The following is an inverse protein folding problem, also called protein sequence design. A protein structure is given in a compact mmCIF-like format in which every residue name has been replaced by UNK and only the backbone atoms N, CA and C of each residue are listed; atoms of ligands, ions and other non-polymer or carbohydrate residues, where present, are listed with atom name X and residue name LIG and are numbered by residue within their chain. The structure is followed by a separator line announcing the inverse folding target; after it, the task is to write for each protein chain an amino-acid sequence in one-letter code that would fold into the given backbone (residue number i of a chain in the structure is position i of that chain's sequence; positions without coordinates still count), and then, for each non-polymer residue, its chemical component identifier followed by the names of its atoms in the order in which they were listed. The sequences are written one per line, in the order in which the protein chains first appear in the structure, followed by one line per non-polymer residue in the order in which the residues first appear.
data_IF_580220323100
#
_entry.id   IF_580220323100
#
_cell.length_a   1.000
_cell.length_b   1.000
_cell.length_c   1.000
_cell.angle_alpha   90.00
_cell.angle_beta   90.00
_cell.angle_gamma   90.00
#
_symmetry.space_group_name_H-M   'P 1'
#
loop_
_entity.id
_entity.type
_entity.pdbx_description
1 polymer ?
#
# COMPACT_ATOMS: atom_id res chain seq x y z
N UNK A 1 -20.30 -41.02 -23.75
CA UNK A 1 -18.87 -41.36 -23.18
C UNK A 1 -19.02 -41.16 -21.93
N UNK A 2 -18.70 -42.16 -21.07
CA UNK A 2 -18.98 -42.02 -19.57
C UNK A 2 -17.40 -41.84 -18.95
N UNK A 3 -16.82 -41.18 -18.46
CA UNK A 3 -15.51 -40.82 -18.13
C UNK A 3 -15.01 -41.69 -16.67
N UNK A 4 -14.99 -43.02 -17.17
CA UNK A 4 -14.80 -44.15 -16.45
C UNK A 4 -13.80 -43.19 -15.20
N UNK A 5 -13.49 -43.59 -14.22
CA UNK A 5 -13.29 -42.92 -13.10
C UNK A 5 -11.66 -43.51 -13.04
N UNK A 6 -10.28 -42.79 -13.79
CA UNK A 6 -9.35 -43.13 -13.82
C UNK A 6 -8.47 -42.82 -12.42
N UNK A 7 -7.89 -43.64 -11.87
CA UNK A 7 -7.49 -43.38 -10.67
C UNK A 7 -6.05 -42.44 -10.87
N UNK A 8 -6.35 -41.46 -9.75
CA UNK A 8 -5.64 -40.42 -10.15
C UNK A 8 -4.26 -40.87 -9.60
N UNK A 9 -3.20 -40.87 -10.52
CA UNK A 9 -1.40 -41.37 -10.31
C UNK A 9 -1.05 -40.41 -9.25
N UNK A 10 0.42 -40.86 -8.72
CA UNK A 10 1.02 -40.48 -7.74
C UNK A 10 1.07 -39.14 -8.24
N UNK A 11 1.82 -38.78 -9.53
CA UNK A 11 2.91 -38.06 -10.56
C UNK A 11 1.61 -37.11 -10.21
N UNK A 12 0.41 -36.89 -10.97
CA UNK A 12 -0.99 -36.11 -11.04
C UNK A 12 -0.69 -35.92 -9.65
N UNK A 13 -1.34 -36.38 -8.56
CA UNK A 13 -1.25 -35.97 -6.95
C UNK A 13 -0.60 -35.00 -6.95
N UNK A 14 0.81 -35.05 -6.94
CA UNK A 14 2.15 -34.51 -6.42
C UNK A 14 2.00 -33.06 -7.67
N UNK A 15 1.60 -33.32 -8.82
CA UNK A 15 1.42 -32.03 -9.58
C UNK A 15 0.17 -31.20 -8.93
N UNK A 16 -0.59 -31.74 -8.76
CA UNK A 16 -2.20 -31.22 -7.43
C UNK A 16 -1.67 -30.53 -6.86
N UNK A 17 -0.78 -30.82 -5.83
CA UNK A 17 -0.73 -30.65 -4.63
C UNK A 17 0.37 -29.28 -4.61
N UNK A 18 1.13 -29.29 -5.55
CA UNK A 18 2.16 -28.40 -6.03
C UNK A 18 1.62 -27.22 -6.37
N UNK A 19 -0.04 -27.19 -7.30
CA UNK A 19 -0.59 -26.14 -7.81
C UNK A 19 -1.10 -25.64 -6.40
N UNK A 20 -1.74 -26.67 -5.85
CA UNK A 20 -2.84 -25.54 -4.69
C UNK A 20 -1.59 -25.09 -3.63
N UNK A 21 -0.16 -25.66 -3.53
CA UNK A 21 0.48 -25.24 -2.57
C UNK A 21 1.28 -23.31 -3.21
N UNK A 22 1.62 -23.91 -4.21
CA UNK A 22 1.79 -22.45 -5.30
C UNK A 22 0.95 -21.42 -4.99
N UNK A 23 -0.34 -21.91 -4.87
CA UNK A 23 -1.28 -20.54 -5.62
C UNK A 23 -2.31 -20.74 -3.89
N UNK A 24 -1.74 -21.35 -2.87
CA UNK A 24 -2.13 -20.96 -1.49
C UNK A 24 -2.14 -19.64 -0.91
N UNK A 25 -3.07 -18.83 -0.66
CA UNK A 25 -3.42 -17.74 -0.16
C UNK A 25 -4.14 -17.72 0.69
N UNK A 26 -4.12 -16.43 1.64
CA UNK A 26 -5.75 -16.14 2.55
C UNK A 26 -6.85 -15.64 1.64
N UNK A 27 -7.71 -15.70 1.72
CA UNK A 27 -9.06 -15.22 0.92
C UNK A 27 -9.82 -14.29 1.70
N UNK A 28 -10.06 -12.96 1.15
CA UNK A 28 -10.81 -11.96 2.09
C UNK A 28 -12.28 -12.41 2.52
N UNK A 29 -12.11 -12.02 3.80
CA UNK A 29 -13.21 -12.27 4.66
C UNK A 29 -12.74 -13.56 6.12
N UNK A 30 -11.56 -14.47 5.46
CA UNK A 30 -11.29 -15.65 5.84
C UNK A 30 -10.90 -15.31 7.19
N UNK A 31 -11.11 -16.16 8.10
CA UNK A 31 -10.50 -15.62 9.85
C UNK A 31 -8.93 -16.47 9.63
N UNK A 32 -8.37 -16.44 10.56
CA UNK A 32 -6.99 -16.69 10.77
C UNK A 32 -6.90 -18.34 11.28
N UNK A 33 -7.95 -18.84 11.63
CA UNK A 33 -8.02 -19.66 12.15
C UNK A 33 -8.95 -21.14 11.00
N UNK A 34 -9.42 -20.37 10.30
CA UNK A 34 -9.84 -21.33 8.30
C UNK A 34 -8.41 -20.95 8.14
N UNK A 35 -7.70 -19.84 7.75
CA UNK A 35 -6.66 -20.06 6.98
C UNK A 35 -5.47 -21.24 7.69
N UNK A 36 -5.54 -21.36 8.70
CA UNK A 36 -4.57 -22.22 9.42
C UNK A 36 -5.10 -23.70 8.97
N UNK A 37 -6.32 -23.94 9.25
CA UNK A 37 -7.02 -25.44 8.65
C UNK A 37 -7.09 -25.49 7.91
N UNK A 38 -6.69 -24.72 6.68
CA UNK A 38 -6.39 -25.03 5.29
C UNK A 38 -4.98 -25.79 4.75
N UNK A 39 -4.52 -24.53 5.80
CA UNK A 39 -2.82 -24.55 5.41
C UNK A 39 -2.47 -26.55 6.04
N UNK A 40 -3.12 -26.02 7.12
CA UNK A 40 -2.54 -27.25 8.10
C UNK A 40 -2.91 -28.84 7.24
N UNK A 41 -4.10 -28.88 6.51
CA UNK A 41 -4.66 -30.23 5.71
C UNK A 41 -3.91 -30.48 4.40
N UNK A 42 -3.33 -29.02 3.47
CA UNK A 42 -3.03 -28.93 2.86
C UNK A 42 -1.10 -29.96 3.07
N UNK A 43 -0.74 -29.46 4.04
CA UNK A 43 0.28 -30.10 4.54
C UNK A 43 0.36 -31.35 4.97
N UNK A 44 -0.86 -31.63 5.32
CA UNK A 44 -1.04 -33.08 5.70
C UNK A 44 -0.96 -34.15 4.11
N UNK A 45 -1.87 -33.18 3.79
CA UNK A 45 -1.85 -33.67 2.07
C UNK A 45 -0.57 -34.25 1.68
N UNK A 46 0.28 -33.22 1.68
CA UNK A 46 1.87 -33.06 1.10
C UNK A 46 2.27 -34.56 1.78
N UNK A 47 2.15 -34.56 3.02
CA UNK A 47 2.78 -35.50 3.80
C UNK A 47 2.50 -37.32 3.83
N UNK A 48 1.34 -37.18 3.11
CA UNK A 48 0.68 -38.30 3.05
C UNK A 48 1.23 -39.20 1.89
N UNK A 49 2.03 -38.09 0.81
CA UNK A 49 2.58 -38.97 -0.57
C UNK A 49 4.03 -38.48 -0.31
N UNK A 50 4.35 -38.82 0.96
CA UNK A 50 5.89 -38.34 0.96
C UNK A 50 6.56 -37.17 0.51
N UNK A 51 5.87 -36.11 -0.06
CA UNK A 51 6.56 -34.53 -0.59
C UNK A 51 6.67 -34.22 0.85
N UNK A 52 8.01 -33.96 0.97
CA UNK A 52 8.84 -33.11 2.21
C UNK A 52 9.10 -31.55 1.71
N UNK A 53 8.84 -31.03 2.95
CA UNK A 53 9.15 -29.34 3.08
C UNK A 53 9.91 -29.01 4.06
N UNK A 54 10.98 -28.58 4.32
CA UNK A 54 12.06 -27.91 5.38
C UNK A 54 10.61 -27.00 6.01
N UNK A 55 10.92 -26.66 7.32
CA UNK A 55 10.13 -26.14 8.18
C UNK A 55 10.03 -24.60 7.68
N UNK A 56 11.63 -24.20 7.08
CA UNK A 56 11.42 -23.28 7.04
C UNK A 56 10.84 -22.57 5.57
N UNK A 57 10.40 -23.56 4.62
CA UNK A 57 9.85 -23.35 3.38
C UNK A 57 8.08 -23.06 4.06
N UNK A 58 7.58 -24.31 4.80
CA UNK A 58 6.45 -23.74 5.63
C UNK A 58 6.14 -22.65 6.56
N UNK A 59 6.75 -22.19 7.09
CA UNK A 59 7.08 -21.21 7.65
C UNK A 59 6.82 -19.96 7.24
N UNK A 60 7.41 -19.44 5.54
CA UNK A 60 8.01 -18.46 4.85
C UNK A 60 6.66 -18.78 4.22
N UNK A 61 6.14 -19.38 3.52
CA UNK A 61 4.39 -19.54 2.65
C UNK A 61 3.77 -19.21 3.94
N UNK A 62 3.50 -19.80 5.16
CA UNK A 62 2.16 -19.46 5.92
C UNK A 62 2.23 -17.94 6.48
N UNK A 63 3.57 -17.39 6.61
CA UNK A 63 3.46 -15.86 6.78
C UNK A 63 3.35 -14.87 5.80
N UNK A 64 4.02 -15.50 4.42
CA UNK A 64 4.21 -14.29 3.26
C UNK A 64 3.06 -14.40 2.33
N UNK A 65 2.16 -15.07 2.91
CA UNK A 65 0.27 -15.68 1.98
C UNK A 65 -0.61 -15.03 2.28
N UNK A 66 -0.55 -13.99 3.36
CA UNK A 66 -1.40 -13.39 4.66
C UNK A 66 -2.11 -12.47 3.72
N UNK A 67 -3.37 -11.84 4.29
CA UNK A 67 -3.47 -10.39 3.73
C UNK A 67 -2.77 -9.22 4.32
N UNK A 68 -2.48 -8.22 3.87
CA UNK A 68 -2.37 -6.92 4.30
C UNK A 68 -2.24 -6.39 5.55
N UNK A 69 -3.53 -6.74 6.02
CA UNK A 69 -3.90 -6.40 7.16
C UNK A 69 -2.75 -7.17 8.43
N UNK A 70 -2.88 -8.02 8.16
CA UNK A 70 -1.64 -8.91 8.98
C UNK A 70 -0.07 -7.95 9.19
N UNK A 71 -0.09 -7.36 7.57
CA UNK A 71 1.41 -6.84 7.55
C UNK A 71 2.56 -6.53 8.89
N UNK A 72 1.99 -5.48 9.52
CA UNK A 72 2.69 -5.59 10.75
C UNK A 72 3.23 -6.55 11.52
N UNK A 73 2.37 -7.41 11.63
CA UNK A 73 2.67 -9.18 12.81
C UNK A 73 3.73 -9.65 11.61
N UNK A 74 3.12 -9.81 10.45
CA UNK A 74 4.06 -10.60 9.28
C UNK A 74 5.69 -10.05 9.67
N UNK A 75 5.78 -8.90 9.72
CA UNK A 75 6.91 -8.12 9.55
C UNK A 75 7.58 -8.31 10.93
N UNK A 76 7.01 -8.37 12.24
CA UNK A 76 7.57 -8.17 13.44
C UNK A 76 8.36 -9.65 13.73
N UNK A 77 7.29 -10.93 12.81
CA UNK A 77 7.54 -12.26 12.64
C UNK A 77 9.00 -12.23 12.03
N UNK A 78 9.29 -11.92 11.22
CA UNK A 78 10.77 -12.16 10.15
C UNK A 78 11.85 -11.00 10.60
N UNK A 79 11.35 -9.81 11.74
CA UNK A 79 12.27 -9.55 12.28
C UNK A 79 13.44 -10.19 13.41
N UNK A 80 12.17 -10.91 14.29
CA UNK A 80 12.72 -11.84 15.28
C UNK A 80 12.92 -13.07 14.70
N UNK A 81 13.91 -13.24 13.92
CA UNK A 81 13.97 -14.58 13.18
C UNK A 81 13.06 -15.64 13.55
N UNK A 82 11.74 -15.64 13.87
CA UNK A 82 10.52 -16.19 13.92
C UNK A 82 10.42 -17.07 12.51
N UNK A 83 10.31 -17.22 11.43
CA UNK A 83 10.72 -17.90 10.79
C UNK A 83 11.38 -19.47 10.89
N UNK A 84 13.18 -18.50 11.30
CA UNK A 84 13.73 -19.38 11.57
C UNK A 84 14.24 -20.62 12.96
N UNK A 85 13.10 -20.19 14.12
CA UNK A 85 13.21 -20.79 15.30
C UNK A 85 12.04 -21.52 15.72
N UNK A 86 10.65 -21.08 15.03
CA UNK A 86 9.61 -21.36 14.98
C UNK A 86 8.92 -22.32 13.97
N UNK A 87 7.81 -23.32 14.25
CA UNK A 87 7.00 -23.78 13.19
C UNK A 87 5.25 -23.07 13.02
N UNK A 88 5.05 -23.36 12.16
CA UNK A 88 4.01 -22.50 11.28
C UNK A 88 2.89 -22.33 12.67
N UNK A 89 2.26 -23.74 13.77
CA UNK A 89 1.72 -23.38 14.41
C UNK A 89 2.01 -22.77 15.96
N UNK A 90 3.15 -22.34 16.04
CA UNK A 90 3.53 -21.22 16.91
C UNK A 90 3.46 -19.98 16.21
N UNK A 91 3.84 -19.87 14.82
CA UNK A 91 2.98 -18.51 14.14
C UNK A 91 1.54 -18.21 14.10
N UNK A 92 0.78 -19.46 14.37
CA UNK A 92 -0.68 -19.52 13.85
C UNK A 92 -0.78 -19.04 15.10
N UNK A 93 -0.34 -19.48 16.97
CA UNK A 93 -0.81 -18.86 18.04
C UNK A 93 -0.67 -17.31 18.14
N UNK A 94 0.68 -16.85 17.62
CA UNK A 94 0.66 -15.83 17.94
C UNK A 94 0.39 -14.50 17.03
N UNK A 95 -0.45 -14.96 16.00
CA UNK A 95 -1.17 -14.53 15.14
C UNK A 95 -2.12 -13.98 15.57
N UNK A 96 -3.26 -15.76 15.68
CA UNK A 96 -4.56 -15.72 16.53
C UNK A 96 -4.24 -14.84 17.90
N UNK A 97 -2.81 -14.26 18.57
CA UNK A 97 -3.26 -13.56 19.81
C UNK A 97 -3.64 -12.27 19.19
N UNK A 98 -3.41 -11.43 18.27
CA UNK A 98 -3.13 -10.52 17.31
C UNK A 98 -4.50 -10.24 16.25
N UNK A 99 -5.69 -11.19 16.66
CA UNK A 99 -6.14 -10.78 15.18
C UNK A 99 -7.60 -9.58 15.73
N UNK A 100 -7.68 -9.10 16.83
CA UNK A 100 -8.96 -8.13 17.10
C UNK A 100 -7.67 -6.90 16.45
N UNK A 101 -6.21 -6.47 16.75
CA UNK A 101 -5.54 -5.42 16.24
C UNK A 101 -5.29 -5.73 14.54
N UNK A 102 -5.36 -6.84 13.85
CA UNK A 102 -5.38 -7.27 12.34
C UNK A 102 -6.80 -6.56 11.95
N UNK A 103 -7.60 -6.82 12.40
CA UNK A 103 -9.18 -6.63 12.57
C UNK A 103 -8.90 -4.76 13.02
N UNK A 104 -8.34 -4.04 13.54
CA UNK A 104 -8.44 -2.88 13.63
C UNK A 104 -7.63 -2.22 12.22
N UNK A 105 -6.60 -2.98 12.04
CA UNK A 105 -5.75 -2.82 10.70
C UNK A 105 -6.59 -2.38 9.27
N UNK A 106 -6.57 -3.64 9.34
CA UNK A 106 -8.11 -3.89 7.65
C UNK A 106 -8.92 -2.63 8.05
N UNK A 107 -9.46 -1.86 9.17
CA UNK A 107 -10.39 -0.85 8.35
C UNK A 107 -9.55 0.66 8.53
N UNK A 108 -8.25 0.53 9.17
CA UNK A 108 -7.40 1.83 8.65
C UNK A 108 -7.07 1.53 7.54
N UNK A 109 -6.75 0.74 6.92
CA UNK A 109 -6.15 0.62 5.57
C UNK A 109 -7.53 0.95 4.73
N UNK A 110 -8.60 0.11 4.78
CA UNK A 110 -9.50 0.73 3.79
C UNK A 110 -10.46 1.88 3.84
N UNK A 111 -10.05 2.45 5.38
CA UNK A 111 -10.31 4.27 5.27
C UNK A 111 -8.96 4.92 4.14
N UNK A 112 -7.87 4.62 4.73
CA UNK A 112 -6.63 5.48 3.68
C UNK A 112 -7.14 5.22 2.49
N UNK A 113 -7.59 3.82 2.06
CA UNK A 113 -7.94 3.36 0.42
C UNK A 113 -9.09 3.99 -0.51
N UNK A 114 -9.76 5.08 0.41
CA UNK A 114 -11.25 5.34 -0.03
C UNK A 114 -10.91 6.95 -0.02
N UNK A 115 -9.95 7.46 0.92
CA UNK A 115 -9.51 8.70 1.52
C UNK A 115 -8.35 9.23 0.58
N UNK A 116 -7.83 8.70 -1.02
CA UNK A 116 -7.30 9.12 -1.78
C UNK A 116 -8.48 10.27 -2.35
N UNK A 117 -8.19 11.58 -2.10
CA UNK A 117 -8.23 12.80 -2.57
C UNK A 117 -7.48 13.00 -3.95
N UNK A 118 -8.49 13.25 -4.56
CA UNK A 118 -7.76 13.96 -6.06
C UNK A 118 -6.93 15.02 -5.65
N UNK A 119 -5.59 14.53 -6.37
CA UNK A 119 -4.59 15.62 -5.91
C UNK A 119 -4.61 16.83 -6.29
N UNK A 120 -5.73 16.99 -7.33
CA UNK A 120 -6.24 18.40 -8.01
C UNK A 120 -6.93 19.04 -7.28
N UNK A 121 -7.98 18.37 -6.45
CA UNK A 121 -9.33 18.69 -5.75
C UNK A 121 -8.66 19.62 -4.26
N UNK A 122 -8.04 18.84 -3.83
CA UNK A 122 -6.81 19.61 -2.66
C UNK A 122 -6.65 21.20 -2.77
N UNK A 123 -5.86 20.89 -4.03
CA UNK A 123 -4.60 22.43 -4.87
C UNK A 123 -6.03 23.51 -5.17
N UNK A 124 -7.33 23.59 -5.13
CA UNK A 124 -7.89 24.31 -5.53
C UNK A 124 -8.54 24.94 -4.61
N UNK A 125 -8.54 24.66 -2.97
CA UNK A 125 -9.09 25.15 -2.28
C UNK A 125 -7.60 26.63 -1.68
N UNK A 126 -6.65 26.59 -2.23
CA UNK A 126 -5.56 27.28 -1.76
C UNK A 126 -5.50 28.87 -2.68
N UNK A 127 -6.67 28.74 -3.72
CA UNK A 127 -6.72 30.17 -4.53
C UNK A 127 -7.93 30.92 -4.00
N UNK A 128 -7.95 31.65 -3.37
CA UNK A 128 -8.98 32.69 -2.66
C UNK A 128 -8.12 33.73 -1.51
N UNK A 129 -7.57 35.08 -2.09
CA UNK A 129 -7.39 35.69 -1.08
C UNK A 129 -8.91 36.60 -1.20
N UNK A 130 -9.57 36.66 0.07
CA UNK A 130 -10.54 37.37 0.23
C UNK A 130 -10.51 38.87 -0.06
N UNK A 131 -12.12 38.51 -0.95
CA UNK A 131 -12.36 40.26 -1.76
C UNK A 131 -13.12 40.72 -0.33
N UNK A 132 -12.98 41.75 0.71
CA UNK A 132 -13.56 42.68 1.38
C UNK A 132 -13.82 43.79 0.52
N UNK A 133 -15.13 44.41 -0.26
CA UNK A 133 -15.21 45.39 -0.08
C UNK A 133 -15.45 46.04 0.87
N UNK A 134 -15.54 47.61 0.72
CA UNK A 134 -16.43 48.41 1.49
C UNK A 134 -16.56 49.62 0.51
N UNK A 135 -18.14 49.24 -0.43
CA UNK A 135 -18.38 50.80 -1.09
C UNK A 135 -18.89 52.04 0.00
N UNK A 136 -18.37 52.85 -0.14
CA UNK A 136 -18.62 54.39 0.01
C UNK A 136 -18.44 55.43 -1.02
N UNK A 137 -19.86 55.94 -1.69
CA UNK A 137 -19.19 57.07 -2.82
C UNK A 137 -18.80 58.62 -2.18
N UNK A 138 -18.46 59.43 -3.19
CA UNK A 138 -18.79 60.52 -3.22
C UNK A 138 -17.55 61.26 -4.41
N UNK A 139 -17.98 61.93 -5.54
CA UNK A 139 -17.19 62.77 -6.69
C UNK A 139 -16.96 64.17 -5.48
N UNK A 140 -15.61 64.73 -6.40
CA UNK A 140 -16.09 65.79 -7.31
C UNK A 140 -14.52 66.62 -6.96
N UNK A 141 -14.35 67.47 -8.62
CA UNK A 141 -13.62 68.87 -8.69
C UNK A 141 -12.24 68.26 -8.83
N UNK A 142 -11.63 68.46 -10.32
CA UNK A 142 -11.06 69.35 -11.07
C UNK A 142 -9.66 70.25 -10.57
N UNK A 143 -8.56 69.65 -11.02
CA UNK A 143 -7.68 71.13 -11.60
C UNK A 143 -6.38 70.02 -11.74
N UNK A 144 -5.60 70.38 -13.08
CA UNK A 144 -4.71 70.68 -13.33
C UNK A 144 -4.81 71.45 -14.78
N UNK A 145 -4.27 72.11 -14.94
CA UNK A 145 -2.61 72.67 -15.40
C UNK A 145 -1.07 73.44 -15.14
N UNK A 146 0.11 72.89 -15.54
CA UNK A 146 0.41 72.50 -17.17
C UNK A 146 2.03 73.00 -16.94
N UNK A 147 2.98 72.36 -17.57
CA UNK A 147 4.11 72.59 -18.37
C UNK A 147 5.30 72.75 -17.38
N UNK A 148 6.57 72.57 -17.67
CA UNK A 148 8.02 73.19 -18.28
C UNK A 148 9.08 71.90 -18.93
N UNK A 149 9.17 71.61 -19.78
CA UNK A 149 9.99 71.21 -20.21
C UNK A 149 11.48 71.60 -20.28
N UNK A 150 11.99 70.91 -19.97
CA UNK A 150 13.92 71.13 -20.81
C UNK A 150 14.63 69.54 -20.79
N UNK A 151 14.76 69.10 -21.89
CA UNK A 151 16.34 68.25 -22.48
C UNK A 151 17.17 69.37 -22.73
N UNK A 152 18.33 69.11 -23.37
CA UNK A 152 19.18 67.70 -23.11
C UNK A 152 20.80 68.08 -22.58
N UNK A 153 21.52 66.71 -23.07
CA UNK A 153 22.64 67.01 -23.34
C UNK A 153 23.35 65.90 -23.34
N UNK A 154 24.42 64.76 -24.11
CA UNK A 154 24.77 64.64 -24.52
C UNK A 154 25.99 64.14 -23.86
N UNK A 155 26.87 62.90 -23.36
CA UNK A 155 27.90 62.38 -24.20
C UNK A 155 28.58 60.58 -23.71
N UNK A 156 28.06 59.97 -24.10
CA UNK A 156 29.47 59.48 -25.24
C UNK A 156 30.49 59.09 -23.60
N UNK A 157 31.16 57.39 -23.42
CA UNK A 157 31.18 56.63 -24.52
C UNK A 157 32.12 55.22 -23.68
N UNK A 158 31.84 54.32 -23.72
CA UNK A 158 33.34 53.26 -24.12
C UNK A 158 33.98 52.93 -22.84
N UNK A 159 34.72 52.17 -22.46
CA UNK A 159 34.31 50.59 -23.08
C UNK A 159 35.66 50.20 -22.22
N UNK A 160 35.33 48.46 -21.89
CA UNK A 160 36.26 47.02 -21.81
C UNK A 160 37.64 47.79 -20.67
N UNK A 161 38.38 46.59 -20.07
CA UNK A 161 38.29 45.07 -20.05
C UNK A 161 39.15 44.70 -19.09
N UNK A 162 39.03 43.42 -18.28
CA UNK A 162 40.18 42.48 -17.84
C UNK A 162 41.25 43.21 -17.15
N UNK A 163 41.88 42.65 -16.06
CA UNK A 163 42.77 41.25 -15.87
C UNK A 163 42.04 40.82 -14.98
#
# INVERSE_FOLDING_TARGET
MLLEGSKLTKEDRESLLYDDFEHFRQHKGESIHDYYVRFAKLINEMRNIKMTMSRMQLNCKFVNNMLPEWGRFITAVKLNRGPRDSNYDKLYAYLKQHETHAKENKMMLEHFSQHTVDPLAFMSNISNPQRHSPSSSTSSSTQVPKHLANNPHLDSSLSQQKT
#
